data_IF_980551204223
#
_entry.id   IF_980551204223
#
_cell.length_a   1.000
_cell.length_b   1.000
_cell.length_c   1.000
_cell.angle_alpha   90.00
_cell.angle_beta   90.00
_cell.angle_gamma   90.00
#
_symmetry.space_group_name_H-M   'P 1'
#
loop_
_entity.id
_entity.type
_entity.pdbx_description
1 polymer ?
2 non-polymer ?
3 water ?
#
# COMPACT_ATOMS: atom_id res chain seq x y z
N UNK A 3 -0.97 6.56 -22.02
CA UNK A 3 -1.08 5.17 -22.42
C UNK A 3 -1.15 4.17 -21.24
N UNK A 4 -0.31 4.26 -20.16
CA UNK A 4 -0.40 3.27 -19.07
C UNK A 4 -1.79 3.13 -18.45
N UNK A 5 -2.45 4.25 -18.11
CA UNK A 5 -3.77 4.34 -17.51
C UNK A 5 -4.86 3.77 -18.43
N UNK A 6 -4.84 4.15 -19.73
CA UNK A 6 -5.76 3.67 -20.76
C UNK A 6 -5.66 2.14 -20.90
N UNK A 7 -4.40 1.62 -20.87
CA UNK A 7 -4.05 0.19 -20.94
C UNK A 7 -4.60 -0.53 -19.69
N UNK A 8 -4.37 0.05 -18.51
CA UNK A 8 -4.80 -0.46 -17.23
C UNK A 8 -6.33 -0.57 -17.14
N UNK A 9 -7.06 0.44 -17.62
CA UNK A 9 -8.53 0.46 -17.64
C UNK A 9 -9.11 -0.56 -18.63
N UNK A 10 -8.42 -0.78 -19.77
CA UNK A 10 -8.79 -1.71 -20.84
C UNK A 10 -8.75 -3.14 -20.25
N UNK A 11 -7.67 -3.48 -19.52
CA UNK A 11 -7.50 -4.79 -18.90
C UNK A 11 -8.49 -5.00 -17.73
N UNK A 12 -8.82 -3.93 -16.98
CA UNK A 12 -9.84 -3.98 -15.94
C UNK A 12 -11.15 -4.49 -16.54
N UNK A 13 -11.57 -3.94 -17.70
CA UNK A 13 -12.80 -4.33 -18.41
C UNK A 13 -12.78 -5.82 -18.76
N UNK A 14 -11.60 -6.32 -19.19
CA UNK A 14 -11.36 -7.72 -19.55
C UNK A 14 -11.49 -8.65 -18.33
N UNK A 15 -10.81 -8.30 -17.20
CA UNK A 15 -10.88 -9.05 -15.93
C UNK A 15 -12.34 -9.06 -15.41
N UNK A 16 -12.99 -7.88 -15.36
CA UNK A 16 -14.35 -7.72 -14.87
C UNK A 16 -15.31 -8.62 -15.63
N UNK A 17 -15.25 -8.56 -16.99
CA UNK A 17 -16.07 -9.39 -17.86
C UNK A 17 -15.84 -10.88 -17.58
N UNK A 18 -14.57 -11.30 -17.38
CA UNK A 18 -14.25 -12.70 -17.07
C UNK A 18 -14.90 -13.13 -15.76
N UNK A 19 -14.67 -12.34 -14.69
CA UNK A 19 -15.17 -12.64 -13.35
C UNK A 19 -16.68 -12.75 -13.30
N UNK A 20 -17.36 -11.78 -13.93
CA UNK A 20 -18.81 -11.71 -14.01
C UNK A 20 -19.41 -12.82 -14.89
N UNK A 21 -18.78 -13.15 -16.02
CA UNK A 21 -19.29 -14.24 -16.87
C UNK A 21 -19.11 -15.58 -16.16
N UNK A 22 -17.95 -15.78 -15.47
CA UNK A 22 -17.65 -16.98 -14.69
C UNK A 22 -18.75 -17.25 -13.66
N UNK A 23 -19.20 -16.22 -12.93
CA UNK A 23 -20.30 -16.31 -11.96
C UNK A 23 -21.62 -16.72 -12.64
N UNK A 24 -21.95 -16.09 -13.78
CA UNK A 24 -23.16 -16.35 -14.56
C UNK A 24 -23.21 -17.80 -15.10
N UNK A 25 -22.09 -18.23 -15.72
CA UNK A 25 -21.98 -19.52 -16.41
C UNK A 25 -21.58 -20.71 -15.56
N UNK A 26 -20.82 -20.49 -14.47
CA UNK A 26 -20.33 -21.59 -13.63
C UNK A 26 -20.85 -21.56 -12.20
N UNK A 27 -21.24 -20.39 -11.67
CA UNK A 27 -21.73 -20.32 -10.28
C UNK A 27 -23.22 -20.03 -10.18
N UNK A 28 -23.96 -20.22 -11.29
CA UNK A 28 -25.40 -19.99 -11.40
C UNK A 28 -25.86 -18.65 -10.79
N UNK A 29 -25.24 -17.53 -11.23
CA UNK A 29 -25.65 -16.22 -10.74
C UNK A 29 -26.66 -15.58 -11.66
N UNK A 30 -27.67 -14.96 -11.06
CA UNK A 30 -28.74 -14.24 -11.73
C UNK A 30 -28.24 -12.87 -12.17
N UNK A 31 -28.76 -12.32 -13.31
CA UNK A 31 -28.26 -11.01 -13.79
C UNK A 31 -28.23 -9.88 -12.74
N UNK A 32 -29.28 -9.77 -11.91
CA UNK A 32 -29.43 -8.76 -10.85
C UNK A 32 -28.23 -8.73 -9.95
N UNK A 33 -27.81 -9.90 -9.42
CA UNK A 33 -26.63 -10.02 -8.57
C UNK A 33 -25.36 -9.77 -9.35
N UNK A 34 -25.31 -10.19 -10.64
CA UNK A 34 -24.14 -9.92 -11.50
C UNK A 34 -23.94 -8.39 -11.63
N UNK A 35 -25.03 -7.64 -11.89
CA UNK A 35 -24.98 -6.17 -12.02
C UNK A 35 -24.57 -5.50 -10.70
N UNK A 36 -25.13 -6.02 -9.57
CA UNK A 36 -24.80 -5.57 -8.21
C UNK A 36 -23.31 -5.74 -7.97
N UNK A 37 -22.72 -6.87 -8.39
CA UNK A 37 -21.30 -7.13 -8.24
C UNK A 37 -20.44 -6.29 -9.19
N UNK A 38 -20.97 -5.95 -10.37
CA UNK A 38 -20.26 -5.07 -11.33
C UNK A 38 -20.12 -3.67 -10.69
N UNK A 39 -21.23 -3.15 -10.14
CA UNK A 39 -21.32 -1.84 -9.48
C UNK A 39 -20.41 -1.80 -8.24
N UNK A 40 -20.49 -2.84 -7.36
CA UNK A 40 -19.65 -2.96 -6.16
C UNK A 40 -18.17 -3.01 -6.57
N UNK A 41 -17.80 -3.79 -7.60
CA UNK A 41 -16.40 -3.90 -8.08
C UNK A 41 -15.91 -2.54 -8.56
N UNK A 42 -16.76 -1.80 -9.32
CA UNK A 42 -16.41 -0.46 -9.82
C UNK A 42 -16.22 0.51 -8.67
N UNK A 43 -17.14 0.54 -7.70
CA UNK A 43 -17.09 1.43 -6.54
C UNK A 43 -15.89 1.18 -5.68
N UNK A 44 -15.55 -0.09 -5.44
CA UNK A 44 -14.43 -0.42 -4.57
C UNK A 44 -13.06 -0.41 -5.24
N UNK A 45 -12.97 -0.74 -6.55
CA UNK A 45 -11.69 -0.86 -7.25
C UNK A 45 -11.32 0.38 -8.09
N UNK A 46 -12.33 1.20 -8.47
CA UNK A 46 -12.13 2.41 -9.27
C UNK A 46 -12.46 3.67 -8.48
N UNK A 47 -11.52 4.59 -8.48
CA UNK A 47 -11.64 5.86 -7.78
C UNK A 47 -10.32 6.48 -7.39
N UNK A 48 -9.38 5.62 -6.98
CA UNK A 48 -8.04 6.01 -6.55
C UNK A 48 -7.11 6.49 -7.65
N UNK A 49 -5.81 6.59 -7.32
CA UNK A 49 -4.84 7.04 -8.32
C UNK A 49 -4.18 5.85 -9.01
N UNK A 50 -4.43 4.62 -8.48
CA UNK A 50 -3.92 3.34 -8.99
C UNK A 50 -2.41 3.23 -8.93
N UNK A 51 -1.79 3.96 -7.98
CA UNK A 51 -0.33 4.01 -7.89
C UNK A 51 0.31 2.64 -7.60
N UNK A 52 -0.36 1.71 -6.85
CA UNK A 52 0.17 0.35 -6.64
C UNK A 52 0.15 -0.46 -7.96
N UNK A 53 -0.99 -0.41 -8.64
CA UNK A 53 -1.18 -1.10 -9.92
C UNK A 53 -0.31 -0.57 -11.05
N UNK A 54 -0.27 0.76 -11.21
CA UNK A 54 0.55 1.41 -12.23
C UNK A 54 2.02 1.10 -12.04
N UNK A 55 2.52 0.96 -10.76
CA UNK A 55 3.90 0.59 -10.43
C UNK A 55 4.30 -0.73 -11.10
N UNK A 56 3.35 -1.69 -11.21
CA UNK A 56 3.62 -2.98 -11.85
C UNK A 56 3.90 -2.75 -13.34
N UNK A 57 3.07 -1.91 -13.99
CA UNK A 57 3.20 -1.55 -15.40
C UNK A 57 4.54 -0.84 -15.66
N UNK A 58 4.87 0.19 -14.85
CA UNK A 58 6.10 0.97 -14.94
C UNK A 58 7.38 0.12 -14.76
N UNK A 59 7.34 -0.95 -13.94
CA UNK A 59 8.47 -1.87 -13.75
C UNK A 59 8.65 -2.72 -15.02
N UNK A 60 7.55 -3.30 -15.55
CA UNK A 60 7.53 -4.10 -16.78
C UNK A 60 7.95 -3.29 -18.06
N UNK A 61 7.44 -2.03 -18.18
CA UNK A 61 7.69 -1.06 -19.25
C UNK A 61 9.17 -0.67 -19.30
N UNK A 62 9.81 -0.55 -18.11
CA UNK A 62 11.22 -0.27 -17.96
C UNK A 62 12.04 -1.48 -18.36
N UNK A 63 11.55 -2.69 -18.13
CA UNK A 63 12.25 -3.91 -18.50
C UNK A 63 12.06 -4.31 -19.99
N UNK A 64 11.19 -3.60 -20.76
CA UNK A 64 10.96 -3.83 -22.21
C UNK A 64 11.78 -2.80 -23.00
N UNK A 65 11.82 -1.55 -22.49
CA UNK A 65 12.56 -0.41 -23.08
C UNK A 65 14.05 -0.44 -22.71
N UNK A 66 14.37 -1.01 -21.53
CA UNK A 66 15.72 -1.15 -20.98
C UNK A 66 15.88 -2.66 -20.59
N UNK A 67 15.82 -3.58 -21.59
CA UNK A 67 15.81 -5.05 -21.43
C UNK A 67 17.18 -5.77 -21.18
N UNK A 68 17.22 -6.67 -20.15
CA UNK A 68 18.47 -7.41 -19.87
C UNK A 68 18.77 -8.53 -20.87
N UNK A 76 11.22 -7.20 -26.52
CA UNK A 76 12.03 -8.26 -27.14
C UNK A 76 11.57 -8.60 -28.57
N UNK A 77 10.28 -8.44 -28.83
CA UNK A 77 9.69 -8.72 -30.14
C UNK A 77 8.18 -8.78 -30.14
N UNK A 78 7.64 -9.91 -30.63
CA UNK A 78 6.20 -10.19 -30.77
C UNK A 78 5.45 -10.47 -29.44
N UNK A 79 6.21 -10.71 -28.34
CA UNK A 79 5.67 -11.04 -27.01
C UNK A 79 5.66 -9.83 -26.01
N UNK A 80 5.82 -8.58 -26.51
CA UNK A 80 5.80 -7.35 -25.69
C UNK A 80 4.42 -7.16 -25.02
N UNK A 81 3.33 -7.26 -25.81
CA UNK A 81 1.95 -7.11 -25.36
C UNK A 81 1.59 -8.13 -24.28
N UNK A 82 2.26 -9.32 -24.26
CA UNK A 82 2.06 -10.38 -23.26
C UNK A 82 2.52 -9.89 -21.87
N UNK A 83 3.76 -9.32 -21.78
CA UNK A 83 4.35 -8.77 -20.54
C UNK A 83 3.49 -7.63 -19.98
N UNK A 84 3.06 -6.67 -20.84
CA UNK A 84 2.21 -5.52 -20.46
C UNK A 84 0.84 -5.98 -19.97
N UNK A 85 0.25 -7.02 -20.61
CA UNK A 85 -1.04 -7.57 -20.19
C UNK A 85 -0.91 -8.20 -18.79
N UNK A 86 0.15 -9.02 -18.58
CA UNK A 86 0.45 -9.69 -17.33
C UNK A 86 0.66 -8.68 -16.20
N UNK A 87 1.34 -7.55 -16.52
CA UNK A 87 1.63 -6.42 -15.61
C UNK A 87 0.32 -5.78 -15.15
N UNK A 88 -0.66 -5.70 -16.06
CA UNK A 88 -1.98 -5.15 -15.78
C UNK A 88 -2.84 -6.08 -14.91
N UNK A 89 -2.76 -7.43 -15.09
CA UNK A 89 -3.55 -8.38 -14.28
C UNK A 89 -2.98 -8.38 -12.86
N UNK A 90 -1.64 -8.36 -12.74
CA UNK A 90 -0.94 -8.26 -11.45
C UNK A 90 -1.24 -6.98 -10.72
N UNK A 91 -1.29 -5.89 -11.47
CA UNK A 91 -1.63 -4.57 -10.97
C UNK A 91 -3.03 -4.55 -10.41
N UNK A 92 -3.96 -5.25 -11.08
CA UNK A 92 -5.34 -5.31 -10.62
C UNK A 92 -5.47 -6.24 -9.43
N UNK A 93 -4.65 -7.32 -9.35
CA UNK A 93 -4.64 -8.18 -8.17
C UNK A 93 -4.34 -7.32 -6.92
N UNK A 94 -3.28 -6.45 -6.95
CA UNK A 94 -2.94 -5.57 -5.84
C UNK A 94 -4.04 -4.53 -5.59
N UNK A 95 -4.59 -3.90 -6.66
CA UNK A 95 -5.69 -2.94 -6.52
C UNK A 95 -6.94 -3.57 -5.88
N UNK A 96 -7.26 -4.83 -6.24
CA UNK A 96 -8.37 -5.59 -5.63
C UNK A 96 -8.05 -5.97 -4.16
N UNK A 97 -6.79 -6.33 -3.86
CA UNK A 97 -6.36 -6.65 -2.50
C UNK A 97 -6.45 -5.39 -1.64
N UNK A 98 -6.07 -4.23 -2.21
CA UNK A 98 -6.14 -2.93 -1.56
C UNK A 98 -7.61 -2.59 -1.33
N UNK A 99 -8.47 -2.81 -2.35
CA UNK A 99 -9.93 -2.61 -2.29
C UNK A 99 -10.52 -3.46 -1.14
N UNK A 100 -10.03 -4.73 -0.99
CA UNK A 100 -10.41 -5.70 0.07
C UNK A 100 -10.06 -5.13 1.43
N UNK A 101 -8.83 -4.57 1.61
CA UNK A 101 -8.42 -3.96 2.86
C UNK A 101 -9.24 -2.76 3.19
N UNK A 102 -9.54 -1.89 2.20
CA UNK A 102 -10.34 -0.68 2.46
C UNK A 102 -11.75 -1.01 2.95
N UNK A 103 -12.42 -2.04 2.35
CA UNK A 103 -13.74 -2.52 2.77
C UNK A 103 -13.62 -3.03 4.21
N UNK A 104 -12.57 -3.83 4.52
CA UNK A 104 -12.33 -4.36 5.87
C UNK A 104 -12.20 -3.23 6.86
N UNK A 105 -11.44 -2.16 6.51
CA UNK A 105 -11.25 -0.96 7.33
C UNK A 105 -12.58 -0.21 7.53
N UNK A 106 -13.46 -0.18 6.50
CA UNK A 106 -14.76 0.48 6.59
C UNK A 106 -15.72 -0.23 7.56
N UNK A 107 -15.57 -1.56 7.73
CA UNK A 107 -16.36 -2.36 8.68
C UNK A 107 -15.85 -2.00 10.09
N UNK A 108 -14.50 -1.88 10.25
CA UNK A 108 -13.76 -1.54 11.49
C UNK A 108 -14.17 -0.20 12.09
N UNK A 109 -14.73 0.71 11.25
CA UNK A 109 -15.21 2.03 11.64
C UNK A 109 -16.58 2.36 11.02
N UNK A 125 -28.78 -6.25 9.70
CA UNK A 125 -28.15 -5.16 8.93
C UNK A 125 -27.47 -5.68 7.66
N UNK A 126 -28.21 -5.60 6.52
CA UNK A 126 -27.77 -6.07 5.21
C UNK A 126 -26.57 -5.25 4.66
N UNK A 127 -26.35 -3.98 5.14
CA UNK A 127 -25.18 -3.20 4.68
C UNK A 127 -23.86 -3.76 5.22
N UNK A 128 -23.86 -4.20 6.50
CA UNK A 128 -22.71 -4.79 7.19
C UNK A 128 -22.48 -6.18 6.61
N UNK A 129 -23.57 -6.94 6.38
CA UNK A 129 -23.50 -8.26 5.77
C UNK A 129 -22.90 -8.14 4.38
N UNK A 130 -23.31 -7.10 3.61
CA UNK A 130 -22.82 -6.89 2.25
C UNK A 130 -21.41 -6.44 2.22
N UNK A 131 -20.97 -5.57 3.16
CA UNK A 131 -19.58 -5.10 3.26
C UNK A 131 -18.66 -6.28 3.56
N UNK A 132 -19.03 -7.14 4.54
CA UNK A 132 -18.27 -8.35 4.88
C UNK A 132 -18.14 -9.24 3.64
N UNK A 133 -19.26 -9.48 2.96
CA UNK A 133 -19.31 -10.29 1.77
C UNK A 133 -18.43 -9.70 0.66
N UNK A 134 -18.49 -8.37 0.44
CA UNK A 134 -17.66 -7.67 -0.54
C UNK A 134 -16.16 -7.89 -0.24
N UNK A 135 -15.79 -7.81 1.04
CA UNK A 135 -14.44 -8.06 1.50
C UNK A 135 -13.94 -9.42 1.09
N UNK A 136 -14.81 -10.46 1.25
CA UNK A 136 -14.49 -11.85 0.94
C UNK A 136 -14.38 -12.06 -0.55
N UNK A 137 -15.30 -11.45 -1.34
CA UNK A 137 -15.32 -11.58 -2.79
C UNK A 137 -14.13 -10.90 -3.40
N UNK A 138 -13.77 -9.70 -2.95
CA UNK A 138 -12.61 -8.96 -3.49
C UNK A 138 -11.32 -9.76 -3.35
N UNK A 139 -11.10 -10.41 -2.20
CA UNK A 139 -9.94 -11.26 -1.96
C UNK A 139 -10.01 -12.51 -2.86
N UNK A 140 -11.17 -13.17 -2.92
CA UNK A 140 -11.35 -14.35 -3.76
C UNK A 140 -11.13 -14.03 -5.24
N UNK A 141 -11.47 -12.81 -5.67
CA UNK A 141 -11.29 -12.37 -7.03
C UNK A 141 -9.84 -12.28 -7.42
N UNK A 142 -8.93 -11.95 -6.47
CA UNK A 142 -7.49 -11.89 -6.73
C UNK A 142 -7.00 -13.27 -7.15
N UNK A 143 -7.49 -14.34 -6.49
CA UNK A 143 -7.11 -15.71 -6.80
C UNK A 143 -7.72 -16.14 -8.13
N UNK A 144 -9.02 -15.87 -8.33
CA UNK A 144 -9.74 -16.23 -9.55
C UNK A 144 -9.08 -15.65 -10.80
N UNK A 145 -8.78 -14.35 -10.83
CA UNK A 145 -8.14 -13.69 -11.96
C UNK A 145 -6.71 -14.24 -12.25
N UNK A 146 -5.93 -14.57 -11.20
CA UNK A 146 -4.58 -15.13 -11.33
C UNK A 146 -4.62 -16.52 -11.95
N UNK A 147 -5.48 -17.39 -11.40
CA UNK A 147 -5.69 -18.78 -11.85
C UNK A 147 -6.15 -18.90 -13.31
N UNK A 148 -6.85 -17.87 -13.83
CA UNK A 148 -7.33 -17.86 -15.19
C UNK A 148 -6.31 -17.28 -16.15
N UNK A 149 -5.94 -16.00 -15.96
CA UNK A 149 -5.02 -15.27 -16.85
C UNK A 149 -3.59 -15.82 -16.90
N UNK A 150 -3.12 -16.43 -15.80
CA UNK A 150 -1.78 -16.97 -15.71
C UNK A 150 -1.80 -18.51 -15.63
N UNK A 151 -2.92 -19.14 -16.03
CA UNK A 151 -3.17 -20.59 -15.96
C UNK A 151 -2.01 -21.48 -16.38
N UNK A 152 -1.35 -21.17 -17.51
CA UNK A 152 -0.22 -22.01 -17.91
C UNK A 152 1.11 -21.26 -17.91
N UNK A 153 1.20 -20.14 -17.16
CA UNK A 153 2.46 -19.42 -16.98
C UNK A 153 3.26 -20.23 -15.95
N UNK A 154 4.59 -20.39 -16.14
CA UNK A 154 5.38 -21.15 -15.15
C UNK A 154 5.53 -20.43 -13.81
N UNK A 155 5.37 -19.09 -13.83
CA UNK A 155 5.50 -18.24 -12.65
C UNK A 155 4.26 -18.25 -11.75
N UNK A 156 3.13 -18.87 -12.16
CA UNK A 156 1.88 -18.91 -11.38
C UNK A 156 2.06 -19.35 -9.91
N UNK A 157 2.74 -20.49 -9.65
CA UNK A 157 2.92 -20.97 -8.27
C UNK A 157 3.69 -19.99 -7.39
N UNK A 158 4.82 -19.45 -7.89
CA UNK A 158 5.65 -18.48 -7.16
C UNK A 158 4.85 -17.20 -6.90
N UNK A 159 4.10 -16.72 -7.92
CA UNK A 159 3.27 -15.52 -7.82
C UNK A 159 2.20 -15.68 -6.74
N UNK A 160 1.47 -16.82 -6.73
CA UNK A 160 0.42 -17.11 -5.74
C UNK A 160 0.97 -17.12 -4.31
N UNK A 161 2.13 -17.76 -4.12
CA UNK A 161 2.75 -17.90 -2.81
C UNK A 161 3.30 -16.59 -2.24
N UNK A 162 3.92 -15.76 -3.08
CA UNK A 162 4.44 -14.44 -2.68
C UNK A 162 3.28 -13.50 -2.32
N UNK A 163 2.18 -13.54 -3.10
CA UNK A 163 0.97 -12.74 -2.90
C UNK A 163 0.31 -13.10 -1.57
N UNK A 164 0.08 -14.41 -1.32
CA UNK A 164 -0.54 -14.91 -0.10
C UNK A 164 0.25 -14.58 1.15
N UNK A 165 1.59 -14.65 1.06
CA UNK A 165 2.48 -14.40 2.18
C UNK A 165 2.43 -12.94 2.55
N UNK A 166 2.36 -12.06 1.53
CA UNK A 166 2.29 -10.60 1.69
C UNK A 166 0.97 -10.23 2.32
N UNK A 167 -0.10 -10.91 1.91
CA UNK A 167 -1.44 -10.73 2.49
C UNK A 167 -1.44 -11.12 3.97
N UNK A 168 -0.77 -12.23 4.35
CA UNK A 168 -0.66 -12.66 5.76
C UNK A 168 0.08 -11.65 6.55
N UNK A 169 1.17 -11.16 5.96
CA UNK A 169 2.04 -10.14 6.53
C UNK A 169 1.21 -8.92 6.88
N UNK A 170 0.33 -8.46 5.95
CA UNK A 170 -0.50 -7.28 6.13
C UNK A 170 -1.47 -7.41 7.29
N UNK A 171 -2.11 -8.57 7.43
CA UNK A 171 -3.04 -8.88 8.51
C UNK A 171 -2.30 -8.91 9.84
N UNK A 172 -1.05 -9.40 9.86
CA UNK A 172 -0.19 -9.41 11.06
C UNK A 172 0.16 -7.95 11.42
N UNK A 173 0.50 -7.14 10.42
CA UNK A 173 0.78 -5.71 10.55
C UNK A 173 -0.40 -4.93 11.10
N UNK A 174 -1.59 -5.32 10.64
CA UNK A 174 -2.84 -4.76 11.13
C UNK A 174 -3.04 -5.07 12.60
N UNK A 175 -2.58 -6.27 13.08
CA UNK A 175 -2.63 -6.65 14.50
C UNK A 175 -1.73 -5.77 15.32
N UNK A 176 -0.46 -5.55 14.88
CA UNK A 176 0.52 -4.70 15.58
C UNK A 176 0.03 -3.29 15.68
N UNK A 177 -0.68 -2.80 14.66
CA UNK A 177 -1.22 -1.45 14.60
C UNK A 177 -2.41 -1.22 15.54
N UNK A 178 -3.43 -2.06 15.40
CA UNK A 178 -4.69 -2.03 16.15
C UNK A 178 -4.49 -2.30 17.66
N UNK A 179 -3.40 -2.98 18.04
CA UNK A 179 -3.17 -3.29 19.44
C UNK A 179 -1.84 -2.64 19.93
N UNK A 180 -1.39 -1.55 19.26
CA UNK A 180 -0.18 -0.76 19.63
C UNK A 180 -0.32 -0.11 21.04
N UNK A 181 -1.59 0.00 21.50
CA UNK A 181 -2.09 0.46 22.79
C UNK A 181 -2.73 -0.78 23.48
N UNK A 182 -2.18 -1.17 24.65
CA UNK A 182 -2.55 -2.35 25.43
C UNK A 182 -2.81 -1.97 26.90
N UNK A 198 0.73 0.64 27.77
CA UNK A 198 0.09 1.25 26.60
C UNK A 198 1.13 2.00 25.74
N UNK A 199 1.95 2.91 26.38
CA UNK A 199 2.97 3.71 25.70
C UNK A 199 4.33 3.03 25.55
N UNK A 200 4.48 1.82 26.15
CA UNK A 200 5.69 1.00 26.05
C UNK A 200 6.04 0.65 24.60
N UNK A 201 5.01 0.42 23.75
CA UNK A 201 5.25 0.09 22.34
C UNK A 201 5.42 1.30 21.42
N UNK A 202 5.53 2.52 22.02
CA UNK A 202 5.71 3.74 21.26
C UNK A 202 7.17 3.99 21.07
N UNK A 203 7.80 3.14 20.25
CA UNK A 203 9.23 3.22 19.92
C UNK A 203 9.34 3.22 18.43
N UNK A 204 10.47 3.72 17.93
CA UNK A 204 10.78 3.78 16.50
C UNK A 204 10.94 2.37 15.87
N UNK A 205 11.52 1.41 16.62
CA UNK A 205 11.69 0.04 16.15
C UNK A 205 10.32 -0.65 15.99
N UNK A 206 9.35 -0.39 16.94
CA UNK A 206 7.99 -0.90 16.83
C UNK A 206 7.20 -0.17 15.74
N UNK A 207 7.46 1.13 15.59
CA UNK A 207 6.82 1.93 14.56
C UNK A 207 7.25 1.32 13.22
N UNK A 208 8.55 1.07 13.06
CA UNK A 208 9.09 0.44 11.86
C UNK A 208 8.48 -0.94 11.63
N UNK A 209 8.26 -1.73 12.71
CA UNK A 209 7.64 -3.07 12.64
C UNK A 209 6.21 -2.94 12.06
N UNK A 210 5.41 -1.95 12.54
CA UNK A 210 4.06 -1.66 12.08
C UNK A 210 4.11 -1.28 10.60
N UNK A 211 4.89 -0.27 10.23
CA UNK A 211 5.04 0.20 8.84
C UNK A 211 5.40 -0.94 7.90
N UNK A 212 6.46 -1.70 8.21
CA UNK A 212 6.95 -2.81 7.40
C UNK A 212 5.85 -3.81 7.08
N UNK A 213 5.22 -4.36 8.13
CA UNK A 213 4.19 -5.39 8.00
C UNK A 213 2.85 -4.88 7.48
N UNK A 214 2.36 -3.76 8.02
CA UNK A 214 1.07 -3.17 7.65
C UNK A 214 1.03 -2.53 6.27
N UNK A 215 2.10 -1.80 5.90
CA UNK A 215 2.12 -1.01 4.67
C UNK A 215 3.17 -1.38 3.61
N UNK A 216 4.46 -1.35 3.96
CA UNK A 216 5.60 -1.52 3.06
C UNK A 216 5.57 -2.81 2.23
N UNK A 217 5.26 -3.99 2.82
CA UNK A 217 5.19 -5.24 2.05
C UNK A 217 4.17 -5.24 0.88
N UNK A 218 2.93 -4.79 1.10
CA UNK A 218 1.95 -4.82 0.00
C UNK A 218 1.97 -3.54 -0.88
N UNK A 219 2.38 -2.39 -0.33
CA UNK A 219 2.37 -1.12 -1.06
C UNK A 219 3.64 -0.90 -1.88
N UNK A 220 4.82 -1.23 -1.33
CA UNK A 220 6.08 -1.01 -2.02
C UNK A 220 6.75 -2.28 -2.52
N UNK A 221 6.91 -3.32 -1.67
CA UNK A 221 7.60 -4.53 -2.12
C UNK A 221 6.84 -5.29 -3.21
N UNK A 222 5.55 -5.64 -2.94
CA UNK A 222 4.70 -6.42 -3.85
C UNK A 222 4.60 -5.82 -5.27
N UNK A 223 4.24 -4.52 -5.50
CA UNK A 223 4.16 -4.03 -6.89
C UNK A 223 5.47 -4.13 -7.66
N UNK A 224 6.62 -3.83 -6.98
CA UNK A 224 7.96 -3.94 -7.56
C UNK A 224 8.26 -5.41 -7.94
N UNK A 225 8.01 -6.36 -7.01
CA UNK A 225 8.20 -7.81 -7.20
C UNK A 225 7.30 -8.39 -8.34
N UNK A 226 6.04 -7.96 -8.41
CA UNK A 226 5.12 -8.47 -9.44
C UNK A 226 5.51 -8.05 -10.86
N UNK A 227 6.04 -6.83 -10.99
CA UNK A 227 6.57 -6.28 -12.24
C UNK A 227 7.80 -7.03 -12.73
N UNK A 228 8.57 -7.57 -11.77
CA UNK A 228 9.77 -8.38 -12.00
C UNK A 228 9.39 -9.82 -12.38
N UNK A 229 8.35 -10.39 -11.73
CA UNK A 229 7.87 -11.76 -11.98
C UNK A 229 7.41 -11.92 -13.44
N UNK A 230 6.52 -11.01 -13.91
CA UNK A 230 5.96 -10.98 -15.28
C UNK A 230 7.05 -10.75 -16.37
N UNK A 231 8.10 -9.96 -16.03
CA UNK A 231 9.24 -9.65 -16.90
C UNK A 231 10.30 -10.78 -16.89
N UNK A 232 10.12 -11.81 -16.02
CA UNK A 232 11.03 -12.97 -15.82
C UNK A 232 12.45 -12.50 -15.47
N UNK A 233 12.52 -11.36 -14.75
CA UNK A 233 13.76 -10.70 -14.34
C UNK A 233 13.95 -10.68 -12.81
N UNK A 234 13.23 -11.56 -12.08
CA UNK A 234 13.29 -11.69 -10.61
C UNK A 234 14.70 -12.04 -10.08
N UNK A 235 15.46 -13.05 -10.60
CA UNK A 235 16.79 -13.33 -10.00
C UNK A 235 17.94 -12.39 -10.43
N UNK A 236 17.68 -11.46 -11.37
CA UNK A 236 18.65 -10.48 -11.92
C UNK A 236 18.80 -9.21 -11.06
N UNK A 237 17.98 -9.06 -10.01
CA UNK A 237 18.00 -7.91 -9.10
C UNK A 237 18.39 -8.33 -7.68
N UNK A 238 19.06 -7.42 -6.96
CA UNK A 238 19.44 -7.66 -5.57
C UNK A 238 18.17 -7.42 -4.74
N UNK A 239 17.56 -8.52 -4.23
CA UNK A 239 16.35 -8.49 -3.43
C UNK A 239 16.54 -7.75 -2.11
N UNK A 240 17.74 -7.86 -1.53
CA UNK A 240 18.13 -7.23 -0.27
C UNK A 240 17.97 -5.72 -0.30
N UNK A 241 18.57 -5.08 -1.33
CA UNK A 241 18.53 -3.63 -1.60
C UNK A 241 17.09 -3.19 -1.91
N UNK A 242 16.33 -4.02 -2.68
CA UNK A 242 14.93 -3.77 -3.04
C UNK A 242 14.04 -3.81 -1.79
N UNK A 243 14.16 -4.86 -0.95
CA UNK A 243 13.43 -4.99 0.31
C UNK A 243 13.72 -3.79 1.18
N UNK A 244 15.01 -3.44 1.34
CA UNK A 244 15.47 -2.29 2.10
C UNK A 244 14.83 -1.00 1.55
N UNK A 245 14.83 -0.83 0.20
CA UNK A 245 14.25 0.36 -0.46
C UNK A 245 12.76 0.42 -0.21
N UNK A 246 12.05 -0.72 -0.32
CA UNK A 246 10.61 -0.83 -0.08
C UNK A 246 10.30 -0.42 1.36
N UNK A 247 11.05 -0.96 2.35
CA UNK A 247 10.87 -0.62 3.76
C UNK A 247 11.16 0.85 4.03
N UNK A 248 12.20 1.44 3.38
CA UNK A 248 12.54 2.86 3.52
C UNK A 248 11.50 3.78 2.89
N UNK A 249 11.05 3.47 1.67
CA UNK A 249 10.01 4.23 0.96
C UNK A 249 8.65 4.11 1.70
N UNK A 250 8.36 2.92 2.25
CA UNK A 250 7.21 2.65 3.08
C UNK A 250 7.25 3.53 4.31
N UNK A 251 8.43 3.59 4.99
CA UNK A 251 8.72 4.44 6.15
C UNK A 251 8.51 5.91 5.76
N UNK A 252 9.18 6.37 4.70
CA UNK A 252 9.05 7.75 4.19
C UNK A 252 7.58 8.09 3.93
N UNK A 253 6.82 7.18 3.25
CA UNK A 253 5.42 7.39 2.95
C UNK A 253 4.55 7.44 4.20
N UNK A 254 4.76 6.49 5.16
CA UNK A 254 3.97 6.43 6.39
C UNK A 254 4.23 7.61 7.31
N UNK A 255 5.49 8.06 7.40
CA UNK A 255 5.89 9.23 8.18
C UNK A 255 5.16 10.47 7.62
N UNK A 256 5.18 10.62 6.27
CA UNK A 256 4.52 11.72 5.56
C UNK A 256 3.03 11.63 5.78
N UNK A 257 2.47 10.43 5.67
CA UNK A 257 1.05 10.21 5.87
C UNK A 257 0.59 10.57 7.31
N UNK A 258 1.41 10.22 8.32
CA UNK A 258 1.18 10.48 9.74
C UNK A 258 1.19 11.95 10.03
N UNK A 259 2.13 12.69 9.40
CA UNK A 259 2.30 14.13 9.56
C UNK A 259 1.13 14.86 8.92
N UNK A 260 0.73 14.45 7.70
CA UNK A 260 -0.38 15.03 6.96
C UNK A 260 -1.71 14.80 7.67
N UNK A 261 -1.86 13.62 8.30
CA UNK A 261 -3.07 13.29 9.06
C UNK A 261 -3.30 14.31 10.19
N UNK A 262 -2.21 14.79 10.81
CA UNK A 262 -2.24 15.75 11.91
C UNK A 262 -2.34 17.23 11.45
N UNK A 263 -1.50 17.63 10.49
CA UNK A 263 -1.37 19.03 10.07
C UNK A 263 -2.09 19.43 8.77
N UNK A 264 -2.37 18.50 7.84
CA UNK A 264 -3.05 18.87 6.60
C UNK A 264 -4.57 19.00 6.85
N UNK A 265 -5.16 20.22 6.66
CA UNK A 265 -6.60 20.40 6.92
C UNK A 265 -7.53 19.48 6.12
N UNK A 266 -8.72 19.11 6.68
CA UNK A 266 -9.62 18.16 5.99
C UNK A 266 -9.97 18.41 4.52
N UNK A 267 -10.15 19.68 4.09
CA UNK A 267 -10.49 20.01 2.69
C UNK A 267 -9.33 19.69 1.70
N UNK A 268 -8.07 19.82 2.17
CA UNK A 268 -6.83 19.56 1.43
C UNK A 268 -6.44 18.08 1.55
N UNK A 269 -6.63 17.47 2.75
CA UNK A 269 -6.31 16.06 3.02
C UNK A 269 -7.30 15.09 2.37
N UNK A 270 -8.55 15.52 2.21
CA UNK A 270 -9.64 14.75 1.62
C UNK A 270 -10.60 14.25 2.68
N UNK A 271 -10.07 13.81 3.83
CA UNK A 271 -10.84 13.30 4.96
C UNK A 271 -10.40 13.92 6.30
N UNK A 272 -11.07 13.55 7.40
CA UNK A 272 -10.74 14.10 8.73
C UNK A 272 -9.65 13.24 9.36
N UNK A 273 -8.57 13.89 9.80
CA UNK A 273 -7.43 13.25 10.47
C UNK A 273 -7.82 12.77 11.86
N UNK A 274 -7.66 11.46 12.12
CA UNK A 274 -8.09 10.85 13.38
C UNK A 274 -6.98 10.11 14.19
N UNK A 275 -5.69 10.17 13.75
CA UNK A 275 -4.58 9.48 14.45
C UNK A 275 -4.45 9.82 15.92
N UNK A 276 -4.59 11.11 16.29
CA UNK A 276 -4.48 11.55 17.68
C UNK A 276 -5.61 10.93 18.52
N UNK A 277 -6.87 11.10 18.07
CA UNK A 277 -8.09 10.57 18.69
C UNK A 277 -8.00 9.06 18.87
N UNK A 278 -7.55 8.34 17.81
CA UNK A 278 -7.41 6.89 17.77
C UNK A 278 -6.24 6.35 18.62
N UNK A 279 -5.39 7.26 19.15
CA UNK A 279 -4.19 6.94 19.91
C UNK A 279 -3.26 6.01 19.13
N UNK A 280 -3.07 6.35 17.83
CA UNK A 280 -2.20 5.60 16.93
C UNK A 280 -0.72 5.74 17.31
N UNK A 281 0.06 4.68 17.06
CA UNK A 281 1.48 4.70 17.27
C UNK A 281 2.11 5.37 16.02
N UNK A 282 1.90 6.69 15.86
CA UNK A 282 2.38 7.48 14.72
C UNK A 282 3.82 7.96 14.88
N UNK A 283 4.44 8.32 13.75
CA UNK A 283 5.80 8.81 13.73
C UNK A 283 5.89 10.04 14.62
N UNK A 284 4.86 10.90 14.61
CA UNK A 284 4.86 12.12 15.45
C UNK A 284 4.91 11.77 16.92
N UNK A 285 4.05 10.82 17.36
CA UNK A 285 3.99 10.34 18.75
C UNK A 285 5.34 9.78 19.24
N UNK A 286 5.93 8.80 18.52
CA UNK A 286 7.19 8.17 18.92
C UNK A 286 8.39 9.17 18.87
N UNK A 287 8.41 10.11 17.88
CA UNK A 287 9.49 11.12 17.80
C UNK A 287 9.36 12.13 18.92
N UNK A 288 8.11 12.53 19.21
CA UNK A 288 7.81 13.48 20.29
C UNK A 288 8.25 12.89 21.60
N UNK A 289 7.89 11.61 21.88
CA UNK A 289 8.21 10.97 23.16
C UNK A 289 9.71 10.83 23.44
N UNK A 290 10.58 10.86 22.43
CA UNK A 290 12.02 10.77 22.60
C UNK A 290 12.65 12.14 22.80
N UNK A 291 11.98 13.24 22.36
CA UNK A 291 12.60 14.57 22.53
C UNK A 291 11.84 15.50 23.52
N UNK A 292 10.61 15.13 23.94
CA UNK A 292 9.83 15.90 24.91
C UNK A 292 10.40 15.80 26.31
N UNK A 293 10.16 16.82 27.15
CA UNK A 293 10.55 16.84 28.55
C UNK A 293 9.57 15.94 29.33
N UNK A 294 9.95 15.48 30.54
CA UNK A 294 9.12 14.66 31.42
C UNK A 294 7.69 15.23 31.63
N UNK A 295 7.58 16.58 31.83
CA UNK A 295 6.30 17.31 32.01
C UNK A 295 5.49 17.27 30.74
N UNK A 296 6.16 17.52 29.58
CA UNK A 296 5.54 17.49 28.24
C UNK A 296 4.99 16.09 27.92
N UNK A 297 5.74 15.02 28.28
CA UNK A 297 5.36 13.61 28.11
C UNK A 297 4.12 13.33 28.98
N UNK A 298 4.12 13.85 30.23
CA UNK A 298 3.01 13.72 31.18
C UNK A 298 1.76 14.39 30.59
N UNK A 299 1.95 15.58 29.98
CA UNK A 299 0.92 16.36 29.32
C UNK A 299 0.40 15.62 28.09
N UNK A 300 1.32 14.98 27.33
CA UNK A 300 0.97 14.18 26.14
C UNK A 300 0.12 12.97 26.51
N UNK A 301 0.54 12.21 27.55
CA UNK A 301 -0.14 11.01 28.05
C UNK A 301 -1.55 11.30 28.57
N UNK A 302 -1.74 12.44 29.22
CA UNK A 302 -3.04 12.84 29.74
C UNK A 302 -4.01 13.32 28.65
N UNK A 303 -3.50 13.70 27.44
CA UNK A 303 -4.31 14.24 26.32
C UNK A 303 -4.46 13.36 25.10
N UNK A 304 -3.57 12.39 24.88
CA UNK A 304 -3.62 11.52 23.71
C UNK A 304 -4.76 10.50 23.78
N UNK A 305 -5.27 10.13 22.61
CA UNK A 305 -6.31 9.12 22.45
C UNK A 305 -7.70 9.50 22.89
N UNK A 306 -8.05 10.79 22.73
CA UNK A 306 -9.37 11.31 23.08
C UNK A 306 -10.00 12.05 21.92
N UNK A 307 -11.30 11.89 21.77
CA UNK A 307 -12.10 12.57 20.74
C UNK A 307 -12.31 14.04 21.02
N UNK A 308 -12.12 14.46 22.31
CA UNK A 308 -12.27 15.83 22.80
C UNK A 308 -11.35 16.80 22.04
N UNK A 309 -12.00 17.80 21.39
CA UNK A 309 -11.42 18.87 20.59
C UNK A 309 -10.21 19.58 21.20
N UNK A 310 -10.30 19.93 22.50
CA UNK A 310 -9.25 20.63 23.27
C UNK A 310 -8.01 19.77 23.54
N UNK A 311 -8.22 18.47 23.79
CA UNK A 311 -7.14 17.51 24.03
C UNK A 311 -6.35 17.28 22.74
N UNK A 312 -7.04 17.19 21.58
CA UNK A 312 -6.45 17.02 20.25
C UNK A 312 -5.59 18.25 19.91
N UNK A 313 -6.13 19.45 20.20
CA UNK A 313 -5.46 20.73 19.99
C UNK A 313 -4.22 20.83 20.89
N UNK A 314 -4.29 20.32 22.15
CA UNK A 314 -3.14 20.30 23.07
C UNK A 314 -2.03 19.45 22.46
N UNK A 315 -2.39 18.28 21.87
CA UNK A 315 -1.44 17.35 21.22
C UNK A 315 -0.77 18.05 20.03
N UNK A 316 -1.58 18.68 19.16
CA UNK A 316 -1.07 19.43 18.01
C UNK A 316 -0.10 20.54 18.47
N UNK A 317 -0.46 21.29 19.53
CA UNK A 317 0.32 22.36 20.14
C UNK A 317 1.64 21.77 20.66
N UNK A 318 1.61 20.59 21.31
CA UNK A 318 2.81 19.93 21.82
C UNK A 318 3.75 19.54 20.69
N UNK A 319 3.21 18.98 19.58
CA UNK A 319 4.00 18.60 18.40
C UNK A 319 4.67 19.83 17.79
N UNK A 320 3.91 20.93 17.61
CA UNK A 320 4.37 22.22 17.09
C UNK A 320 5.49 22.79 17.95
N UNK A 321 5.27 22.86 19.28
CA UNK A 321 6.21 23.42 20.26
C UNK A 321 7.47 22.57 20.45
N UNK A 322 7.41 21.27 20.16
CA UNK A 322 8.58 20.40 20.24
C UNK A 322 9.34 20.37 18.89
N UNK A 323 8.94 21.28 17.96
CA UNK A 323 9.54 21.46 16.63
C UNK A 323 9.60 20.15 15.85
N UNK A 324 8.50 19.38 15.90
CA UNK A 324 8.43 18.11 15.21
C UNK A 324 8.30 18.28 13.72
N UNK A 325 7.73 19.43 13.24
CA UNK A 325 7.62 19.67 11.79
C UNK A 325 8.99 19.95 11.20
N UNK A 326 9.88 20.45 12.04
CA UNK A 326 11.28 20.66 11.68
C UNK A 326 11.99 19.31 11.64
N UNK A 327 11.73 18.47 12.67
CA UNK A 327 12.32 17.13 12.80
C UNK A 327 11.87 16.21 11.69
N UNK A 328 10.63 16.42 11.19
CA UNK A 328 10.01 15.71 10.08
C UNK A 328 10.86 15.88 8.82
N UNK A 329 11.22 17.15 8.48
CA UNK A 329 12.07 17.56 7.34
C UNK A 329 13.41 16.82 7.40
N UNK A 330 14.09 16.85 8.58
CA UNK A 330 15.37 16.18 8.78
C UNK A 330 15.26 14.66 8.70
N UNK A 331 14.21 14.06 9.29
CA UNK A 331 14.03 12.60 9.24
C UNK A 331 13.77 12.15 7.82
N UNK A 332 12.89 12.87 7.12
CA UNK A 332 12.54 12.58 5.74
C UNK A 332 13.69 12.79 4.79
N UNK A 333 14.46 13.88 4.98
CA UNK A 333 15.67 14.17 4.19
C UNK A 333 16.76 13.11 4.43
N UNK A 334 16.86 12.56 5.67
CA UNK A 334 17.83 11.50 5.99
C UNK A 334 17.37 10.22 5.32
N UNK A 335 16.04 9.97 5.27
CA UNK A 335 15.47 8.80 4.60
C UNK A 335 15.74 8.95 3.10
N UNK A 336 15.51 10.17 2.57
CA UNK A 336 15.74 10.52 1.15
C UNK A 336 17.18 10.20 0.75
N UNK A 337 18.20 10.59 1.59
CA UNK A 337 19.62 10.32 1.38
C UNK A 337 19.84 8.81 1.28
N UNK A 338 19.24 8.00 2.18
CA UNK A 338 19.32 6.53 2.21
C UNK A 338 18.69 5.90 0.95
N UNK A 339 17.54 6.43 0.52
CA UNK A 339 16.79 5.97 -0.67
C UNK A 339 17.67 6.19 -1.90
N UNK A 340 18.14 7.45 -2.08
CA UNK A 340 18.99 7.90 -3.20
C UNK A 340 20.30 7.14 -3.32
N UNK A 341 20.84 6.65 -2.18
CA UNK A 341 22.08 5.87 -2.13
C UNK A 341 21.84 4.41 -2.55
N UNK A 342 20.72 3.82 -2.10
CA UNK A 342 20.39 2.44 -2.44
C UNK A 342 19.99 2.25 -3.90
N UNK A 343 19.35 3.27 -4.52
CA UNK A 343 18.95 3.29 -5.95
C UNK A 343 20.23 3.18 -6.80
N UNK A 344 21.32 3.88 -6.41
CA UNK A 344 22.62 3.84 -7.08
C UNK A 344 23.21 2.41 -7.08
N UNK A 345 23.20 1.71 -5.90
CA UNK A 345 23.68 0.33 -5.75
C UNK A 345 22.91 -0.60 -6.69
N UNK A 346 21.60 -0.38 -6.79
CA UNK A 346 20.68 -1.13 -7.64
C UNK A 346 20.95 -0.86 -9.11
N UNK A 347 21.20 0.41 -9.49
CA UNK A 347 21.46 0.88 -10.87
C UNK A 347 22.72 0.26 -11.49
N UNK A 348 23.73 -0.05 -10.67
CA UNK A 348 24.99 -0.63 -11.13
C UNK A 348 24.88 -2.09 -11.66
N UNK A 349 23.79 -2.81 -11.27
CA UNK A 349 23.52 -4.21 -11.67
C UNK A 349 22.17 -4.34 -12.43
N UNK A 350 21.18 -3.50 -12.08
CA UNK A 350 19.84 -3.50 -12.64
C UNK A 350 19.43 -2.04 -12.97
N UNK A 351 19.87 -1.52 -14.14
CA UNK A 351 19.58 -0.11 -14.49
C UNK A 351 18.11 0.20 -14.77
N UNK A 352 17.45 -0.58 -15.62
CA UNK A 352 16.04 -0.39 -15.97
C UNK A 352 15.12 -0.42 -14.76
N UNK A 353 15.42 -1.31 -13.81
CA UNK A 353 14.69 -1.47 -12.56
C UNK A 353 14.84 -0.25 -11.64
N UNK A 354 16.08 0.28 -11.52
CA UNK A 354 16.40 1.46 -10.70
C UNK A 354 15.64 2.72 -11.13
N UNK A 355 15.41 2.89 -12.45
CA UNK A 355 14.66 4.03 -13.00
C UNK A 355 13.16 3.89 -12.65
N UNK A 356 12.62 2.65 -12.56
CA UNK A 356 11.22 2.48 -12.14
C UNK A 356 11.12 2.72 -10.63
N UNK A 357 12.16 2.31 -9.85
CA UNK A 357 12.19 2.53 -8.41
C UNK A 357 12.42 4.04 -8.12
N UNK A 358 12.99 4.77 -9.09
CA UNK A 358 13.21 6.22 -9.03
C UNK A 358 11.89 6.97 -9.20
N UNK A 359 11.04 6.56 -10.21
CA UNK A 359 9.73 7.15 -10.50
C UNK A 359 8.80 6.91 -9.30
N UNK A 360 8.84 5.69 -8.70
CA UNK A 360 8.06 5.34 -7.51
C UNK A 360 8.42 6.30 -6.39
N UNK A 361 9.72 6.50 -6.21
CA UNK A 361 10.27 7.44 -5.22
C UNK A 361 9.82 8.90 -5.46
N UNK A 362 9.93 9.39 -6.69
CA UNK A 362 9.50 10.74 -7.04
C UNK A 362 8.06 11.02 -6.63
N UNK A 363 7.14 10.04 -6.91
CA UNK A 363 5.72 10.07 -6.55
C UNK A 363 5.54 10.19 -5.03
N UNK A 364 6.33 9.40 -4.24
CA UNK A 364 6.33 9.37 -2.78
C UNK A 364 6.88 10.68 -2.20
N UNK A 365 8.03 11.15 -2.73
CA UNK A 365 8.77 12.37 -2.35
C UNK A 365 7.91 13.63 -2.54
N UNK A 366 7.00 13.63 -3.56
CA UNK A 366 6.03 14.70 -3.86
C UNK A 366 4.62 14.21 -3.50
X LIG B 1 -2.71 5.85 -5.47
X LIG B 1 -2.32 5.32 -4.46
X LIG B 1 -2.27 3.98 -4.34
X LIG B 1 -1.87 6.14 -3.27
X LIG B 1 -0.79 7.09 -3.58
X LIG B 1 -0.98 8.42 -3.67
X LIG B 1 0.16 9.04 -3.97
X LIG B 1 1.22 7.98 -4.01
X LIG B 1 2.59 8.06 -4.30
X LIG B 1 3.31 6.86 -4.29
X LIG B 1 2.65 5.64 -4.01
X LIG B 1 3.45 4.48 -3.99
X LIG B 1 2.89 3.22 -3.75
X LIG B 1 1.52 3.15 -3.50
X LIG B 1 0.74 4.30 -3.44
X LIG B 1 1.27 5.57 -3.70
X LIG B 1 0.54 6.80 -3.71
X LIG B 1 -2.25 9.18 -3.67
X LIG B 1 -2.49 10.08 -4.65
X LIG B 1 -3.08 9.02 -2.79
#
# INVERSE_FOLDING_TARGET
GPMPMQMFMQVYDEIQMFLLEELELKFDMDPNRVRYLRKMMDTTCLGGKYNRGLTVIDVAESLLSLSPNNNGEEDDGARRKRVLHDACVCGWMIEFLQAHYLVEDDIMDNSVTRRGKPCWYRHPDVTVQCAINDGLLLKSWTHMMAMHFFADRPFLQDLLCRFNRVDYTTAVGQLYDVTSMFDSNKLDPDVSQPTTTDFAEFTLSNYKRIVKYKTAYYTYLLPLVMGLIVSEALPTVDMGVTEELAMLMGEYFQVQDDVMDCFTPPERLGKVGTDIQDAKCSWLAVTFLAKASSAQVAEFKANYGSGDSEKVATVRRLYEEADLQGDYVAYEAAVAEQVKELIEKLRLCSPGFAASVETLWGKTYKRQK
BFH O1 C2 O3 C4 N5 C6 C7 C8 C9 C10 C11 C12 C13 C14 C15 C16 C17 C18 O19 O20
#
